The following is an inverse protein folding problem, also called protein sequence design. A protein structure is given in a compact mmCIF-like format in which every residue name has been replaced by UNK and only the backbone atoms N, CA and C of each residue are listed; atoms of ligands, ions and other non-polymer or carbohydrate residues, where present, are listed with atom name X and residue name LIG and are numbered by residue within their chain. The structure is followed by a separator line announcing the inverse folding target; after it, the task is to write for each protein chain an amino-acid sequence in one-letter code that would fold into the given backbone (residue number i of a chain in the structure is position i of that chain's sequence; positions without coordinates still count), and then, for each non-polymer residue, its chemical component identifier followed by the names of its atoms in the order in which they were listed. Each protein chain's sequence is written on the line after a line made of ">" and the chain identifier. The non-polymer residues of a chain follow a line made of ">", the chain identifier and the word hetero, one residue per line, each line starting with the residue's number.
data_IF_212751488947
#
_entry.id   IF_212751488947
#
_cell.length_a   1.000
_cell.length_b   1.000
_cell.length_c   1.000
_cell.angle_alpha   90.00
_cell.angle_beta   90.00
_cell.angle_gamma   90.00
#
_symmetry.space_group_name_H-M   'P 1'
#
loop_
_entity.id
_entity.type
_entity.pdbx_description
1 polymer ?
#
# COMPACT_ATOMS: atom_id res chain seq x y z
N UNK A 1 -29.33 9.03 -15.53
CA UNK A 1 -28.34 7.57 -15.80
C UNK A 1 -27.18 7.44 -15.36
N UNK A 2 -27.12 6.29 -14.84
CA UNK A 2 -26.15 5.80 -13.76
C UNK A 2 -25.50 5.00 -15.42
N UNK A 3 -24.13 5.40 -15.25
CA UNK A 3 -22.77 4.64 -15.77
C UNK A 3 -23.20 3.15 -15.46
N UNK A 4 -23.18 2.06 -16.47
CA UNK A 4 -22.88 0.59 -16.01
C UNK A 4 -21.56 0.63 -14.87
N UNK A 5 -21.58 -0.85 -14.25
CA UNK A 5 -20.09 -0.76 -13.66
C UNK A 5 -19.28 -1.25 -14.60
N UNK A 6 -17.88 -0.71 -14.19
CA UNK A 6 -16.61 -1.15 -15.17
C UNK A 6 -16.89 -2.74 -14.97
N UNK A 7 -15.89 -3.01 -15.87
CA UNK A 7 -15.89 -4.51 -16.09
C UNK A 7 -14.46 -4.91 -14.86
N UNK A 8 -14.58 -6.12 -14.13
CA UNK A 8 -13.42 -7.05 -13.30
C UNK A 8 -11.96 -5.95 -14.01
N UNK A 9 -11.83 -6.73 -15.22
CA UNK A 9 -10.35 -6.07 -16.28
C UNK A 9 -9.90 -4.79 -16.01
N UNK A 10 -11.39 -4.07 -16.05
CA UNK A 10 -10.72 -2.64 -16.04
C UNK A 10 -10.73 -2.04 -14.53
N UNK A 11 -11.24 -2.48 -13.43
CA UNK A 11 -11.22 -1.98 -12.01
C UNK A 11 -9.42 -2.77 -11.88
N UNK A 12 -8.75 -3.53 -12.56
CA UNK A 12 -7.52 -4.46 -12.25
C UNK A 12 -7.04 -3.30 -12.77
N UNK A 13 -7.03 -3.03 -14.02
CA UNK A 13 -6.07 -1.66 -15.10
C UNK A 13 -6.06 -0.59 -14.16
N UNK A 14 -6.93 0.19 -13.16
CA UNK A 14 -7.38 1.17 -12.77
C UNK A 14 -6.58 0.88 -11.61
N UNK A 15 -6.48 0.02 -10.78
CA UNK A 15 -5.80 -0.29 -9.47
C UNK A 15 -4.00 -0.72 -9.73
N UNK A 16 -3.95 -1.06 -10.98
CA UNK A 16 -2.20 -0.85 -11.44
C UNK A 16 -2.10 0.58 -11.91
N UNK A 17 -3.29 0.87 -12.44
CA UNK A 17 -3.03 2.96 -12.95
C UNK A 17 -2.20 3.20 -11.39
N UNK A 18 -3.36 3.33 -10.53
CA UNK A 18 -2.47 3.63 -9.39
C UNK A 18 -1.59 3.60 -8.95
N UNK A 19 -1.42 2.12 -8.91
CA UNK A 19 -0.10 1.53 -8.14
C UNK A 19 1.24 1.91 -8.73
N UNK A 20 0.85 2.34 -9.63
CA UNK A 20 2.03 2.54 -10.72
C UNK A 20 2.05 3.89 -10.74
N UNK A 21 1.35 4.97 -10.20
CA UNK A 21 1.55 6.15 -11.02
C UNK A 21 0.94 7.56 -9.25
N UNK A 22 0.78 6.80 -8.44
CA UNK A 22 0.07 7.03 -7.17
C UNK A 22 1.56 7.51 -6.37
N UNK A 23 1.86 8.36 -5.47
CA UNK A 23 2.91 8.91 -4.84
C UNK A 23 2.53 8.39 -3.63
N UNK A 24 1.66 8.38 -2.84
CA UNK A 24 0.64 8.68 -1.47
C UNK A 24 -0.09 7.68 -1.36
N UNK A 25 -0.43 6.67 -0.39
CA UNK A 25 -1.20 5.54 -0.40
C UNK A 25 -1.49 6.02 1.27
N UNK A 26 -2.53 5.79 1.83
CA UNK A 26 -3.10 5.71 2.96
C UNK A 26 -3.01 4.54 3.74
N UNK A 27 -2.22 4.08 4.95
CA UNK A 27 -1.98 3.04 5.61
C UNK A 27 -2.51 2.99 6.83
N UNK A 28 -2.97 1.56 7.50
CA UNK A 28 -4.07 1.57 8.34
C UNK A 28 -3.29 0.53 8.72
N UNK A 29 -2.58 0.39 10.25
CA UNK A 29 -2.49 -0.77 11.15
C UNK A 29 -2.61 -0.72 12.41
N UNK A 30 -2.26 -1.67 13.03
CA UNK A 30 -3.11 -1.51 14.71
C UNK A 30 -2.07 -2.22 15.36
N UNK A 31 -2.40 -2.10 16.66
CA UNK A 31 -1.12 -2.35 17.85
C UNK A 31 -1.58 -3.94 18.30
N UNK A 32 -0.79 -4.31 18.92
CA UNK A 32 -1.32 -5.51 19.41
C UNK A 32 -2.23 -5.72 20.32
N UNK A 33 -2.90 -4.53 21.28
CA UNK A 33 -4.18 -4.58 21.80
C UNK A 33 -5.59 -4.56 20.81
N UNK A 34 -5.32 -3.96 19.47
CA UNK A 34 -6.19 -3.43 18.28
C UNK A 34 -6.55 -1.96 18.27
N UNK A 35 -5.60 -0.82 18.86
CA UNK A 35 -5.89 0.11 18.57
C UNK A 35 -5.53 0.75 16.98
N UNK A 36 -6.49 0.91 16.22
CA UNK A 36 -5.86 1.54 14.59
C UNK A 36 -5.89 2.74 14.53
N UNK A 37 -4.52 2.66 13.40
CA UNK A 37 -3.80 3.87 13.23
C UNK A 37 -3.57 3.98 11.52
N UNK A 38 -4.05 5.14 11.54
CA UNK A 38 -3.69 5.71 9.77
C UNK A 38 -3.15 7.04 9.96
N UNK A 39 -2.59 6.35 8.79
CA UNK A 39 -1.30 7.92 7.68
C UNK A 39 -1.46 7.38 6.32
N UNK A 40 -0.80 8.80 5.78
CA UNK A 40 -0.62 8.41 4.21
C UNK A 40 1.18 8.46 5.00
N UNK A 41 1.41 7.53 3.56
CA UNK A 41 2.81 7.53 3.57
C UNK A 41 2.73 8.07 2.10
N UNK A 42 4.30 7.78 1.48
CA UNK A 42 4.68 7.39 0.01
C UNK A 42 5.02 6.27 -0.35
N UNK A 43 5.17 5.88 -1.67
CA UNK A 43 5.44 4.36 -2.06
C UNK A 43 6.16 4.16 -3.23
N UNK A 44 6.41 3.71 -3.58
CA UNK A 44 6.86 2.80 -4.61
C UNK A 44 6.00 1.50 -5.21
N UNK A 45 6.02 0.82 -6.41
CA UNK A 45 5.16 -0.07 -7.02
C UNK A 45 6.25 -0.52 -7.87
N UNK A 46 6.96 -1.72 -7.43
CA UNK A 46 7.78 -2.57 -7.91
C UNK A 46 7.10 -3.34 -9.40
N UNK A 47 5.78 -3.39 -9.75
CA UNK A 47 5.30 -4.34 -10.22
C UNK A 47 4.44 -5.58 -9.51
N UNK A 48 4.95 -6.07 -8.68
CA UNK A 48 4.76 -6.71 -7.86
C UNK A 48 4.71 -6.84 -6.38
N UNK A 49 5.24 -5.69 -5.63
CA UNK A 49 4.97 -5.46 -4.21
C UNK A 49 5.16 -3.85 -4.44
N UNK A 50 5.06 -3.58 -2.96
CA UNK A 50 4.87 -2.18 -2.93
C UNK A 50 5.71 -1.95 -2.01
N UNK A 51 6.39 -0.69 -1.43
CA UNK A 51 7.70 -0.04 -0.78
C UNK A 51 7.21 0.81 -0.11
N UNK A 52 7.12 0.92 1.37
CA UNK A 52 7.16 1.66 1.91
C UNK A 52 8.14 2.34 2.89
N UNK A 53 8.44 3.52 3.58
CA UNK A 53 9.66 3.77 4.60
C UNK A 53 8.78 4.71 6.08
N UNK A 54 8.85 4.29 6.83
CA UNK A 54 8.45 4.84 8.54
C UNK A 54 9.77 4.91 9.48
N UNK A 55 9.34 6.01 10.27
CA UNK A 55 10.59 5.63 11.22
C UNK A 55 10.23 4.69 11.84
N UNK A 56 11.70 3.65 12.77
CA UNK A 56 11.42 2.40 13.34
C UNK A 56 10.32 2.53 14.85
N UNK A 57 10.58 3.87 14.94
CA UNK A 57 10.10 4.00 16.07
C UNK A 57 8.41 4.68 16.62
N UNK A 58 7.89 4.80 15.16
CA UNK A 58 6.65 5.62 14.83
C UNK A 58 5.63 4.50 15.20
N UNK A 59 4.37 5.06 15.44
CA UNK A 59 3.19 3.68 15.58
C UNK A 59 3.26 3.08 14.91
N UNK A 60 3.22 3.51 13.66
CA UNK A 60 3.12 2.69 12.27
C UNK A 60 4.37 1.63 12.18
N UNK A 61 5.39 2.11 12.39
CA UNK A 61 6.51 1.54 12.06
C UNK A 61 6.84 0.20 13.05
N UNK A 62 6.57 0.74 14.41
CA UNK A 62 6.05 -0.75 15.90
C UNK A 62 5.17 -1.54 15.41
N UNK A 63 3.82 -1.02 14.68
CA UNK A 63 2.71 -2.12 14.36
C UNK A 63 2.98 -3.08 13.14
N UNK A 64 3.87 -2.47 12.40
CA UNK A 64 3.74 -3.04 11.27
C UNK A 64 5.12 -4.06 11.14
N UNK A 65 6.36 -3.57 12.22
CA UNK A 65 6.96 -4.96 12.29
C UNK A 65 6.59 -6.17 13.48
N UNK A 66 5.51 -5.49 14.27
CA UNK A 66 4.75 -6.49 15.15
C UNK A 66 3.83 -7.54 14.00
N UNK A 67 2.89 -7.17 13.60
CA UNK A 67 1.76 -8.30 13.18
C UNK A 67 2.12 -8.68 12.03
N UNK A 68 3.22 -7.90 10.83
CA UNK A 68 3.51 -7.94 9.59
C UNK A 68 2.11 -8.10 8.95
N UNK A 69 0.82 -7.41 9.16
CA UNK A 69 -0.23 -7.32 8.69
C UNK A 69 -0.48 -5.89 8.45
N UNK A 70 -0.94 -5.14 6.89
CA UNK A 70 -1.44 -3.69 6.84
C UNK A 70 -2.23 -3.78 5.57
N UNK A 71 -3.37 -2.63 6.32
CA UNK A 71 -4.14 -2.23 4.93
C UNK A 71 -4.01 -0.89 4.48
N UNK A 72 -4.11 -1.12 2.98
CA UNK A 72 -3.54 0.13 2.21
C UNK A 72 -5.14 0.62 1.80
N UNK A 73 -4.92 2.17 1.35
CA UNK A 73 -6.16 2.92 0.58
C UNK A 73 -5.36 3.35 -0.62
N UNK A 74 -5.95 3.37 -1.35
CA UNK A 74 -5.71 4.11 -2.66
C UNK A 74 -6.62 5.02 -3.71
N UNK A 75 -6.47 5.83 -3.76
CA UNK A 75 -7.81 6.44 -4.87
C UNK A 75 -8.25 7.46 -3.57
N UNK A 76 -9.83 8.01 -4.11
CA UNK A 76 -10.69 8.78 -3.42
C UNK A 76 -11.63 7.93 -2.88
N UNK A 77 -13.10 8.87 -1.73
CA UNK A 77 -13.49 7.93 -1.21
C UNK A 77 -14.75 7.48 -2.21
N UNK A 78 -14.54 7.50 -2.85
CA UNK A 78 -16.14 7.23 -3.76
C UNK A 78 -15.55 6.64 -4.92
N UNK A 79 -14.64 6.57 -5.37
CA UNK A 79 -13.55 5.49 -6.32
C UNK A 79 -12.34 5.04 -6.39
N UNK A 80 -11.93 3.78 -5.16
CA UNK A 80 -10.74 3.30 -4.35
C UNK A 80 -10.49 2.19 -4.44
N UNK A 81 -9.14 1.53 -4.24
CA UNK A 81 -8.89 0.32 -4.33
C UNK A 81 -8.46 0.10 -3.08
N UNK A 82 -8.19 -0.83 -2.23
CA UNK A 82 -8.37 -1.25 -0.74
C UNK A 82 -7.45 -2.63 -1.45
N UNK A 83 -6.47 -2.52 -0.18
CA UNK A 83 -5.51 -3.84 -0.58
C UNK A 83 -4.79 -4.18 0.73
N UNK A 84 -4.94 -5.41 1.12
CA UNK A 84 -4.61 -6.07 2.50
C UNK A 84 -3.21 -6.64 2.04
N UNK A 85 -2.33 -6.45 2.78
CA UNK A 85 -0.97 -7.42 2.79
C UNK A 85 -0.52 -7.92 4.07
N UNK A 86 0.67 -8.17 3.03
CA UNK A 86 1.68 -9.15 4.42
C UNK A 86 2.77 -8.51 4.23
N UNK A 87 3.75 -7.92 5.83
CA UNK A 87 4.75 -7.33 5.49
C UNK A 87 6.08 -8.01 6.06
N UNK A 88 6.83 -7.79 4.84
CA UNK A 88 8.53 -7.94 5.45
C UNK A 88 9.27 -7.03 5.70
N UNK A 89 10.35 -6.77 7.05
CA UNK A 89 10.92 -5.65 7.57
C UNK A 89 11.96 -5.94 7.19
N UNK A 90 13.06 -4.18 6.79
CA UNK A 90 13.98 -4.56 6.07
C UNK A 90 14.68 -3.50 6.78
N UNK A 91 15.96 -3.27 7.31
CA UNK A 91 16.46 -2.35 8.13
C UNK A 91 17.14 -1.54 7.01
N UNK A 92 17.53 -0.01 7.33
CA UNK A 92 17.38 0.44 6.12
C UNK A 92 18.68 0.86 5.16
N UNK A 93 19.80 -0.20 5.65
CA UNK A 93 20.90 -0.72 5.39
C UNK A 93 20.90 -1.95 4.19
N UNK A 94 19.65 -2.71 4.39
CA UNK A 94 19.33 -3.67 3.79
C UNK A 94 19.02 -4.05 2.65
N UNK A 95 18.18 -3.09 2.31
CA UNK A 95 18.00 -2.87 0.78
C UNK A 95 18.88 -2.55 0.20
N UNK A 96 18.53 -3.71 -1.61
CA UNK A 96 19.64 -3.40 -2.49
C UNK A 96 19.41 -1.71 -2.79
N UNK A 97 20.47 -1.40 -3.28
CA UNK A 97 20.82 0.26 -3.42
C UNK A 97 19.72 0.50 -4.57
N UNK A 98 19.52 0.30 -5.48
CA UNK A 98 18.72 0.43 -6.66
C UNK A 98 17.14 0.27 -6.30
N UNK A 99 16.69 -0.03 -5.77
CA UNK A 99 15.39 -0.03 -5.11
C UNK A 99 15.22 1.19 -3.94
N UNK A 100 16.25 1.05 -3.20
CA UNK A 100 16.46 2.64 -2.32
C UNK A 100 16.44 3.94 -3.66
N UNK A 101 17.36 4.07 -4.77
CA UNK A 101 17.56 5.07 -5.19
C UNK A 101 16.04 5.02 -6.12
N UNK A 102 15.06 4.21 -6.81
CA UNK A 102 14.12 4.26 -7.29
C UNK A 102 13.23 4.77 -6.74
N UNK A 103 12.55 4.47 -5.21
CA UNK A 103 11.58 5.08 -4.09
C UNK A 103 12.37 6.39 -4.07
N UNK A 104 13.25 6.68 -3.90
CA UNK A 104 14.05 8.42 -3.48
C UNK A 104 13.77 9.08 -5.05
N UNK A 105 13.85 8.17 -6.10
CA UNK A 105 13.52 9.08 -7.40
C UNK A 105 11.60 9.29 -7.59
N UNK A 106 11.04 8.43 -7.52
CA UNK A 106 9.74 8.83 -7.47
C UNK A 106 9.14 8.97 -6.30
N UNK A 107 9.31 8.92 -5.36
CA UNK A 107 8.33 9.96 -4.26
C UNK A 107 9.11 11.37 -3.96
N UNK A 108 10.23 11.66 -4.09
CA UNK A 108 11.01 12.83 -4.08
C UNK A 108 11.87 13.00 -2.37
N UNK A 109 11.69 11.50 -1.57
CA UNK A 109 11.93 11.60 0.11
C UNK A 109 12.67 10.27 0.14
N UNK A 110 14.32 10.52 0.30
CA UNK A 110 15.40 9.64 0.39
C UNK A 110 15.21 8.75 2.21
N UNK A 111 14.52 8.01 2.80
CA UNK A 111 15.08 7.73 3.99
C UNK A 111 16.13 7.65 5.10
N UNK A 112 16.82 7.18 3.81
CA UNK A 112 18.98 6.66 4.13
C UNK A 112 19.50 7.89 4.55
N UNK A 113 18.65 9.13 3.92
CA UNK A 113 19.61 10.19 4.06
C UNK A 113 19.22 10.65 5.51
N UNK A 114 18.61 10.41 6.16
CA UNK A 114 17.65 10.92 7.33
C UNK A 114 18.36 10.71 8.36
N UNK A 115 18.74 11.27 9.70
CA UNK A 115 19.19 11.06 11.25
C UNK A 115 18.25 9.96 11.69
N UNK A 116 17.10 10.16 11.46
CA UNK A 116 16.34 9.16 12.19
C UNK A 116 16.34 8.01 11.92
N UNK A 117 15.97 7.32 12.62
CA UNK A 117 16.07 5.95 12.04
C UNK A 117 14.59 5.45 11.42
N UNK A 118 15.06 5.28 10.07
CA UNK A 118 13.79 4.19 9.34
C UNK A 118 13.84 2.94 9.40
N UNK A 119 13.14 2.13 8.80
CA UNK A 119 12.99 1.17 8.10
C UNK A 119 12.46 1.23 6.91
N UNK A 120 12.49 0.12 6.40
CA UNK A 120 11.81 0.00 4.98
C UNK A 120 11.17 -1.10 5.19
N UNK A 121 9.63 -1.31 4.67
CA UNK A 121 8.32 -2.00 4.68
C UNK A 121 8.03 -2.51 3.13
N UNK A 122 8.09 -3.90 2.75
CA UNK A 122 7.62 -4.57 1.54
C UNK A 122 6.73 -5.00 1.75
N UNK A 123 5.52 -5.13 0.98
CA UNK A 123 4.36 -5.34 1.16
C UNK A 123 3.45 -6.44 0.25
N UNK A 124 3.48 -7.36 0.52
CA UNK A 124 3.29 -8.28 -0.75
C UNK A 124 1.46 -8.21 -0.40
N UNK A 125 1.02 -8.47 -1.69
CA UNK A 125 -0.75 -8.09 -1.62
C UNK A 125 -1.43 -9.45 -1.74
N UNK A 126 -2.09 -9.01 -0.97
CA UNK A 126 -3.20 -10.93 -0.45
C UNK A 126 -4.40 -10.73 -0.81
N UNK A 127 -5.18 -9.57 -0.45
CA UNK A 127 -6.69 -9.06 -0.71
C UNK A 127 -7.01 -8.02 -1.94
N UNK A 128 -7.35 -7.34 -2.48
CA UNK A 128 -7.99 -6.19 -3.60
C UNK A 128 -9.38 -6.39 -3.61
N UNK A 129 -9.81 -5.02 -2.86
CA UNK A 129 -11.01 -5.00 -3.39
C UNK A 129 -11.05 -3.39 -4.46
N UNK A 130 -11.56 -3.16 -5.28
CA UNK A 130 -12.16 -1.91 -5.87
C UNK A 130 -13.53 -1.77 -6.46
N UNK A 131 -13.54 -0.66 -6.20
CA UNK A 131 -15.40 -0.02 -6.25
C UNK A 131 -15.54 1.46 -6.71
N UNK A 132 -16.73 1.25 -7.28
CA UNK A 132 -17.21 2.95 -7.33
C UNK A 132 -18.44 2.94 -6.33
N UNK A 133 -18.43 3.83 -5.53
CA UNK A 133 -19.29 3.94 -4.44
C UNK A 133 -21.06 3.97 -5.10
N UNK A 134 -21.03 4.21 -5.95
CA UNK A 134 -22.33 4.63 -7.20
C UNK A 134 -22.98 3.26 -7.71
N UNK A 135 -22.04 2.67 -8.54
CA UNK A 135 -22.57 1.01 -9.40
C UNK A 135 -21.51 0.02 -8.88
N UNK A 136 -20.99 -0.46 -7.78
CA UNK A 136 -19.66 -1.06 -7.90
C UNK A 136 -19.59 -1.43 -6.47
N UNK A 137 -21.00 -1.57 -5.94
CA UNK A 137 -20.43 -2.19 -4.79
C UNK A 137 -20.91 -3.71 -4.32
N UNK A 138 -21.45 -4.42 -4.96
CA UNK A 138 -21.19 -5.76 -5.04
C UNK A 138 -20.18 -6.15 -6.25
N UNK A 139 -19.70 -7.24 -5.72
CA UNK A 139 -18.64 -7.67 -6.37
C UNK A 139 -17.04 -7.41 -6.41
N UNK A 140 -16.89 -6.99 -5.14
CA UNK A 140 -15.34 -5.92 -5.24
C UNK A 140 -14.26 -6.21 -5.22
N UNK A 141 -14.15 -7.46 -5.20
CA UNK A 141 -13.27 -8.69 -4.76
C UNK A 141 -12.51 -9.14 -6.51
N UNK A 142 -10.90 -8.16 -6.25
CA UNK A 142 -10.21 -8.53 -7.18
C UNK A 142 -9.36 -9.57 -7.00
N UNK A 143 -8.55 -9.42 -5.96
CA UNK A 143 -7.95 -10.72 -5.86
C UNK A 143 -8.44 -11.37 -4.33
N UNK A 144 -7.98 -12.38 -4.28
CA UNK A 144 -7.91 -12.99 -2.53
C UNK A 144 -6.61 -14.53 -2.74
N UNK A 145 -6.02 -14.09 -1.10
CA UNK A 145 -5.12 -15.09 -1.08
C UNK A 145 -4.09 -14.97 -1.69
N UNK A 146 -3.86 -13.56 -2.05
CA UNK A 146 -2.78 -13.32 -3.49
C UNK A 146 -3.06 -14.20 -4.69
N UNK A 147 -3.94 -14.34 -5.29
CA UNK A 147 -4.40 -15.00 -6.42
C UNK A 147 -5.98 -14.04 -6.87
N UNK A 148 -6.21 -13.54 -8.54
CA UNK A 148 -7.38 -13.31 -8.54
C UNK A 148 -8.30 -14.11 -8.56
N UNK A 149 -8.78 -13.19 -7.87
CA UNK A 149 -10.61 -13.55 -7.50
C UNK A 149 -11.62 -13.63 -8.52
#
# INVERSE_FOLDING_TARGET
>A
MSADPRSRAQRRRDTEHRLTHDIDVWVASASADGAPYLVPLSFDWDGETLLVATPSDSPTGRNLAASRTVRLGLGDTRDLSMVEGEVEVLEINALPQEQGDRFAAGTGFDPRALATPYRWFRISLRCIQAWREVNEMPDRELMRDGRPA
#
